data_IF_332645251165
#
_entry.id   IF_332645251165
#
_cell.length_a   1.000
_cell.length_b   1.000
_cell.length_c   1.000
_cell.angle_alpha   90.00
_cell.angle_beta   90.00
_cell.angle_gamma   90.00
#
_symmetry.space_group_name_H-M   'P 1'
#
loop_
_entity.id
_entity.type
_entity.pdbx_description
1 polymer ?
#
# COMPACT_ATOMS: atom_id res chain seq x y z
N UNK A 1 -5.21 -48.00 3.88
CA UNK A 1 -5.66 -47.06 2.87
C UNK A 1 -4.52 -46.05 2.52
N UNK A 2 -2.83 -46.29 1.92
CA UNK A 2 -1.96 -45.39 2.01
C UNK A 2 -1.67 -44.06 1.50
N UNK A 3 -2.59 -43.31 0.76
CA UNK A 3 -2.91 -42.62 0.06
C UNK A 3 -3.80 -41.64 0.06
N UNK A 4 -4.47 -41.47 1.46
CA UNK A 4 -5.37 -40.15 1.58
C UNK A 4 -5.17 -38.54 1.06
N UNK A 5 -3.92 -38.17 1.51
CA UNK A 5 -4.04 -36.84 1.70
C UNK A 5 -3.25 -36.66 0.01
N UNK A 6 -3.19 -37.52 -0.89
CA UNK A 6 -1.93 -37.42 -2.33
C UNK A 6 -2.46 -36.34 -3.03
N UNK A 7 -4.16 -36.63 -3.23
CA UNK A 7 -4.91 -34.69 -3.23
C UNK A 7 -4.34 -33.60 -3.13
N UNK A 8 -4.58 -33.53 -1.76
CA UNK A 8 -3.82 -32.56 -0.83
C UNK A 8 -2.43 -32.12 -0.94
N UNK A 9 -1.52 -33.16 -1.14
CA UNK A 9 -0.16 -32.70 -1.53
C UNK A 9 -0.02 -32.15 -2.96
N UNK A 10 -0.51 -32.80 -3.85
CA UNK A 10 -0.36 -32.30 -5.26
C UNK A 10 -1.29 -31.40 -5.40
N UNK A 11 -2.11 -30.40 -5.04
CA UNK A 11 -2.67 -29.17 -4.67
C UNK A 11 -1.41 -28.23 -4.06
N UNK A 12 -1.13 -28.68 -3.25
CA UNK A 12 -0.32 -27.75 -2.11
C UNK A 12 1.74 -27.52 -3.08
N UNK A 13 1.46 -28.34 -3.60
CA UNK A 13 3.06 -28.84 -4.45
C UNK A 13 2.56 -27.60 -5.37
N UNK A 14 1.87 -27.98 -6.21
CA UNK A 14 1.20 -27.04 -6.94
C UNK A 14 0.78 -25.71 -6.95
N UNK A 15 0.75 -25.50 -6.06
CA UNK A 15 -0.23 -23.33 -5.29
C UNK A 15 1.08 -23.16 -4.84
N UNK A 16 2.24 -23.71 -4.03
CA UNK A 16 2.94 -22.97 -3.43
C UNK A 16 4.57 -23.36 -4.49
N UNK A 17 4.47 -24.45 -5.50
CA UNK A 17 6.21 -24.80 -5.92
C UNK A 17 5.52 -24.31 -7.51
N UNK A 18 4.90 -25.06 -8.34
CA UNK A 18 4.86 -24.69 -9.49
C UNK A 18 4.26 -23.66 -10.54
N UNK A 19 3.36 -23.17 -9.36
CA UNK A 19 2.55 -21.66 -9.70
C UNK A 19 3.53 -20.55 -9.83
N UNK A 20 4.07 -20.21 -8.37
CA UNK A 20 5.24 -18.92 -8.40
C UNK A 20 6.56 -19.32 -9.62
N UNK A 21 7.03 -20.61 -9.24
CA UNK A 21 8.46 -20.80 -10.42
C UNK A 21 8.00 -20.47 -12.00
N UNK A 22 6.87 -20.70 -12.09
CA UNK A 22 5.81 -20.69 -13.67
C UNK A 22 5.79 -19.19 -13.45
N UNK A 23 5.37 -18.14 -12.45
CA UNK A 23 5.15 -17.00 -13.04
C UNK A 23 6.16 -16.58 -12.82
N UNK A 24 7.33 -16.44 -12.47
CA UNK A 24 8.66 -16.14 -12.13
C UNK A 24 9.16 -16.02 -13.36
N UNK A 25 9.21 -17.43 -14.10
CA UNK A 25 9.78 -17.45 -15.61
C UNK A 25 9.29 -16.83 -16.86
N UNK A 26 7.82 -16.87 -16.87
CA UNK A 26 7.08 -16.36 -17.79
C UNK A 26 7.38 -14.59 -17.29
N UNK A 27 7.34 -14.28 -16.07
CA UNK A 27 7.59 -12.77 -16.06
C UNK A 27 9.27 -11.89 -16.34
N UNK A 28 10.15 -13.52 -16.16
CA UNK A 28 11.15 -13.06 -16.74
C UNK A 28 11.64 -12.82 -18.12
N UNK A 29 10.70 -13.53 -19.11
CA UNK A 29 10.57 -13.79 -20.23
C UNK A 29 9.32 -12.55 -20.93
N UNK A 30 9.15 -11.78 -20.01
CA UNK A 30 8.02 -10.79 -20.35
C UNK A 30 6.68 -11.20 -20.52
N UNK A 31 6.29 -13.07 -20.57
CA UNK A 31 5.17 -13.30 -20.82
C UNK A 31 3.82 -12.54 -19.36
N UNK A 32 2.87 -12.24 -19.47
CA UNK A 32 1.96 -12.47 -18.71
C UNK A 32 1.82 -13.84 -18.02
N UNK A 33 1.57 -13.63 -16.68
CA UNK A 33 1.07 -14.59 -15.79
C UNK A 33 -0.42 -14.55 -15.04
N UNK A 34 -0.50 -15.91 -14.31
CA UNK A 34 -2.06 -15.25 -14.09
C UNK A 34 -1.95 -14.83 -12.53
N UNK A 35 -0.92 -14.77 -12.02
CA UNK A 35 -0.39 -14.31 -10.83
C UNK A 35 -0.42 -12.51 -10.78
N UNK A 36 -0.49 -12.19 -9.29
CA UNK A 36 -0.70 -10.70 -9.30
C UNK A 36 0.53 -9.58 -9.68
N UNK A 37 1.95 -10.77 -9.69
CA UNK A 37 2.85 -10.41 -10.05
C UNK A 37 3.59 -10.11 -11.50
N UNK A 38 3.34 -11.12 -12.16
CA UNK A 38 3.18 -11.06 -13.49
C UNK A 38 2.21 -10.41 -14.64
N UNK A 39 1.46 -9.51 -13.70
CA UNK A 39 0.41 -8.92 -14.71
C UNK A 39 1.22 -7.76 -15.08
N UNK A 40 0.98 -7.22 -16.37
CA UNK A 40 2.11 -5.55 -17.14
C UNK A 40 1.69 -4.84 -16.09
N UNK A 41 2.87 -3.67 -16.07
CA UNK A 41 2.73 -2.80 -15.11
C UNK A 41 1.42 -1.50 -15.19
N UNK A 42 0.78 -1.49 -16.37
CA UNK A 42 -0.27 -0.82 -16.83
C UNK A 42 -1.63 -1.30 -15.90
N UNK A 43 -1.62 -2.58 -16.05
CA UNK A 43 -2.64 -3.34 -15.40
C UNK A 43 -2.67 -3.13 -13.54
N UNK A 44 -1.38 -3.32 -13.64
CA UNK A 44 -0.85 -3.22 -12.23
C UNK A 44 -1.36 -1.57 -11.68
N UNK A 45 -0.92 -1.00 -12.43
CA UNK A 45 -0.98 0.68 -12.24
C UNK A 45 -2.65 1.17 -12.10
N UNK A 46 -3.25 0.66 -12.87
CA UNK A 46 -4.78 0.59 -12.80
C UNK A 46 -5.33 -0.05 -11.66
N UNK A 47 -5.09 -0.88 -11.54
CA UNK A 47 -5.66 -1.86 -10.03
C UNK A 47 -5.08 -0.67 -8.68
N UNK A 48 -3.93 -0.61 -8.60
CA UNK A 48 -4.00 0.49 -7.76
C UNK A 48 -4.59 1.42 -7.77
N UNK A 49 -5.00 2.37 -8.74
CA UNK A 49 -5.91 3.47 -8.81
C UNK A 49 -7.09 3.07 -8.50
N UNK A 50 -7.52 2.09 -7.65
CA UNK A 50 -9.37 1.51 -7.51
C UNK A 50 -8.83 1.23 -6.01
N UNK A 51 -7.65 1.02 -5.56
CA UNK A 51 -7.29 0.58 -3.98
C UNK A 51 -7.47 2.12 -2.89
N UNK A 52 -7.62 2.43 -1.59
CA UNK A 52 -7.51 3.05 -0.75
C UNK A 52 -6.31 2.74 -0.34
N UNK A 53 -5.67 4.10 0.15
CA UNK A 53 -4.35 4.54 0.71
C UNK A 53 -4.06 3.46 1.73
N UNK A 54 -4.96 2.92 2.29
CA UNK A 54 -4.43 1.60 3.27
C UNK A 54 -3.66 0.29 2.63
N UNK A 55 -4.36 0.17 1.85
CA UNK A 55 -4.50 -1.41 1.36
C UNK A 55 -3.15 -0.69 -0.16
N UNK A 56 -3.06 0.23 -0.79
CA UNK A 56 -2.12 0.39 -1.23
C UNK A 56 -0.17 0.16 -0.19
N UNK A 57 -0.48 0.92 0.52
CA UNK A 57 0.79 0.98 1.68
C UNK A 57 1.01 -0.76 2.08
N UNK A 58 -0.56 -1.01 2.13
CA UNK A 58 0.01 -2.44 2.80
C UNK A 58 0.88 -3.26 1.63
N UNK A 59 -0.26 -2.96 0.28
CA UNK A 59 0.71 -3.54 -0.90
C UNK A 59 2.61 -3.53 -0.82
N UNK A 60 3.21 -2.03 -0.62
CA UNK A 60 4.35 -2.06 -0.69
C UNK A 60 5.35 -3.03 0.17
N UNK A 61 4.44 -3.44 0.96
CA UNK A 61 5.20 -4.58 2.11
C UNK A 61 4.96 -6.06 1.48
N UNK A 62 4.65 -6.12 0.68
CA UNK A 62 4.26 -7.45 0.44
C UNK A 62 5.14 -8.24 -0.49
N UNK A 63 6.28 -7.22 -1.17
CA UNK A 63 7.19 -7.97 -1.88
C UNK A 63 7.92 -6.64 -2.37
N UNK A 64 9.47 -7.05 -2.67
CA UNK A 64 10.21 -6.03 -2.76
C UNK A 64 9.85 -5.70 -4.57
N UNK A 65 9.31 -6.37 -5.49
CA UNK A 65 8.92 -5.58 -6.99
C UNK A 65 7.02 -4.55 -6.78
N UNK A 66 6.55 -5.24 -5.83
CA UNK A 66 5.41 -3.78 -4.85
C UNK A 66 6.13 -2.64 -4.68
N UNK A 67 7.35 -2.94 -3.86
CA UNK A 67 8.30 -1.83 -3.31
C UNK A 67 8.40 -0.76 -4.24
N UNK A 68 9.15 -1.57 -5.31
CA UNK A 68 10.29 -0.67 -6.23
C UNK A 68 8.91 -0.04 -7.53
N UNK A 69 7.85 -0.85 -7.69
CA UNK A 69 6.44 -0.38 -8.50
C UNK A 69 5.90 1.06 -7.34
N UNK A 70 5.80 0.83 -6.50
CA UNK A 70 5.32 2.21 -5.65
C UNK A 70 6.44 2.85 -5.14
N UNK A 71 7.53 2.54 -5.28
CA UNK A 71 8.46 3.60 -4.78
C UNK A 71 8.25 4.77 -6.55
N UNK A 72 7.86 4.65 -7.50
CA UNK A 72 7.73 5.25 -8.33
C UNK A 72 6.63 6.67 -8.47
N UNK A 73 6.80 7.93 -8.42
CA UNK A 73 6.50 9.25 -7.88
C UNK A 73 5.17 9.47 -8.75
N UNK A 74 5.14 8.94 -10.00
CA UNK A 74 4.48 9.21 -10.94
C UNK A 74 2.93 8.13 -10.48
N UNK A 75 3.02 7.38 -9.60
CA UNK A 75 1.68 6.52 -8.88
C UNK A 75 1.31 7.65 -7.76
N UNK A 76 2.01 8.04 -7.15
CA UNK A 76 1.93 8.77 -6.25
C UNK A 76 1.37 10.54 -6.89
N UNK A 77 1.78 10.63 -7.77
CA UNK A 77 0.96 11.65 -7.78
C UNK A 77 0.09 12.06 -8.86
N UNK A 78 -0.68 10.44 -9.61
CA UNK A 78 -1.36 10.12 -10.02
C UNK A 78 -2.79 10.03 -8.57
N UNK A 79 -2.31 9.81 -7.34
CA UNK A 79 -3.42 8.97 -5.90
C UNK A 79 -3.37 10.56 -5.50
N UNK A 80 -2.45 11.43 -5.55
CA UNK A 80 -2.93 13.11 -4.63
C UNK A 80 -4.05 13.39 -5.59
N UNK A 81 -3.43 13.39 -6.84
CA UNK A 81 -4.86 14.09 -7.85
C UNK A 81 -6.81 13.36 -7.23
N UNK A 82 -5.98 12.46 -7.13
CA UNK A 82 -7.43 11.38 -6.88
C UNK A 82 -8.08 11.56 -5.65
N UNK A 83 -7.15 11.89 -4.58
CA UNK A 83 -7.98 12.15 -3.73
C UNK A 83 -7.83 13.55 -2.90
N UNK A 84 -7.11 14.56 -3.45
CA UNK A 84 -6.88 16.34 -3.18
C UNK A 84 -6.97 17.03 -4.14
N UNK A 85 -8.14 16.58 -4.83
CA UNK A 85 -8.50 17.06 -6.28
C UNK A 85 -8.47 19.17 -5.84
N UNK A 86 -8.46 19.22 -4.62
CA UNK A 86 -8.71 20.29 -4.65
C UNK A 86 -7.31 21.40 -3.77
N UNK A 87 -6.37 20.56 -4.02
CA UNK A 87 -5.14 21.34 -3.57
C UNK A 87 -4.12 21.53 -4.86
N UNK A 88 -3.62 22.37 -5.08
CA UNK A 88 -2.78 22.90 -5.79
C UNK A 88 -1.40 23.15 -5.73
N UNK A 89 -0.54 22.37 -5.78
CA UNK A 89 0.94 22.12 -5.44
C UNK A 89 1.94 22.36 -6.62
N UNK A 90 2.73 23.47 -6.75
CA UNK A 90 3.80 23.82 -7.36
C UNK A 90 5.27 23.43 -7.26
N UNK A 91 6.11 22.49 -7.95
CA UNK A 91 7.61 22.80 -8.04
C UNK A 91 7.66 21.20 -6.73
N UNK A 92 7.01 20.40 -6.91
CA UNK A 92 6.73 18.67 -6.18
C UNK A 92 8.05 18.14 -6.83
N UNK A 93 8.93 18.02 -5.66
CA UNK A 93 9.99 16.82 -6.36
C UNK A 93 9.79 15.62 -6.05
N UNK A 94 8.80 15.31 -4.87
CA UNK A 94 8.87 14.06 -4.00
C UNK A 94 6.83 14.36 -3.78
N UNK A 95 6.14 13.28 -4.71
CA UNK A 95 5.08 13.26 -4.45
C UNK A 95 4.35 12.60 -3.25
N UNK A 96 5.46 11.33 -2.89
CA UNK A 96 5.12 9.82 -1.69
C UNK A 96 5.36 11.40 -0.71
N UNK A 97 6.44 11.79 -0.18
CA UNK A 97 6.17 12.99 0.66
C UNK A 97 5.32 13.61 1.02
N UNK A 98 5.08 14.57 -0.60
CA UNK A 98 3.52 15.95 -0.45
C UNK A 98 2.70 14.90 -0.44
N UNK A 99 2.39 13.52 -0.48
CA UNK A 99 0.83 13.11 -0.05
C UNK A 99 0.85 12.69 1.11
N UNK A 100 2.00 12.26 2.20
CA UNK A 100 2.08 11.93 3.16
C UNK A 100 1.56 13.26 3.80
N UNK A 101 2.03 14.15 4.13
CA UNK A 101 2.17 15.68 4.83
C UNK A 101 0.62 16.24 4.63
N UNK A 102 0.20 15.81 3.09
CA UNK A 102 -1.56 16.30 2.80
C UNK A 102 -1.88 15.31 4.09
N UNK A 103 -2.01 14.16 3.57
CA UNK A 103 -2.74 13.08 4.24
C UNK A 103 -3.14 13.15 6.13
N UNK A 104 -1.77 13.75 6.35
CA UNK A 104 -1.73 13.61 8.38
C UNK A 104 -2.06 15.42 8.34
N UNK A 105 -2.02 15.88 7.51
CA UNK A 105 -2.40 17.48 7.73
C UNK A 105 -4.32 17.65 7.52
N UNK A 106 -4.71 16.90 6.86
CA UNK A 106 -6.07 16.57 6.89
C UNK A 106 -7.10 15.43 7.78
N UNK A 107 -6.15 14.73 8.00
CA UNK A 107 -6.68 13.59 9.22
C UNK A 107 -6.48 14.47 10.55
N UNK A 108 -5.39 15.54 10.85
CA UNK A 108 -5.52 16.25 11.94
C UNK A 108 -6.58 17.66 12.11
N UNK A 109 -7.19 17.64 11.30
CA UNK A 109 -7.71 18.67 10.97
C UNK A 109 -9.57 18.17 10.54
N UNK A 110 -9.66 16.67 10.64
CA UNK A 110 -10.84 16.24 10.94
C UNK A 110 -11.10 16.75 12.42
N UNK A 111 -11.89 17.46 13.06
CA UNK A 111 -12.06 18.05 14.59
C UNK A 111 -13.12 16.84 14.95
N UNK A 112 -12.18 16.47 16.21
CA UNK A 112 -12.96 15.22 17.06
C UNK A 112 -13.81 16.38 18.00
N UNK A 113 -15.44 16.28 17.02
CA UNK A 113 -16.20 16.52 17.86
C UNK A 113 -17.07 16.61 18.89
N UNK A 114 -16.46 15.54 19.68
CA UNK A 114 -16.31 14.95 20.79
C UNK A 114 -15.30 14.84 22.17
N UNK A 115 -15.13 15.98 21.99
CA UNK A 115 -14.43 16.10 23.91
C UNK A 115 -14.28 17.51 24.42
N UNK A 116 -15.06 17.54 24.83
CA UNK A 116 -14.91 19.11 25.94
C UNK A 116 -14.10 18.14 27.56
N UNK A 117 -12.85 18.23 26.70
CA UNK A 117 -11.26 17.63 27.93
C UNK A 117 -10.68 18.66 28.00
N UNK A 118 -9.97 18.64 29.26
CA UNK A 118 -9.40 19.87 30.20
C UNK A 118 -7.51 20.15 29.50
N UNK A 119 -7.01 20.76 29.57
CA UNK A 119 -5.86 21.59 28.56
C UNK A 119 -5.07 20.00 29.14
N UNK A 120 -5.05 19.61 29.81
CA UNK A 120 -4.08 18.46 30.20
C UNK A 120 -4.45 17.06 29.19
N UNK A 121 -5.62 16.59 28.49
CA UNK A 121 -6.31 15.95 27.59
C UNK A 121 -5.37 16.10 26.21
N UNK A 122 -5.48 17.70 26.05
CA UNK A 122 -5.05 17.92 24.54
C UNK A 122 -3.26 17.77 25.28
N UNK A 123 -2.53 17.80 25.79
CA UNK A 123 -1.02 17.32 25.97
C UNK A 123 -1.06 16.01 26.11
N UNK A 124 -2.01 15.07 26.39
CA UNK A 124 -1.77 14.09 26.12
C UNK A 124 -2.16 13.36 24.56
N UNK A 125 -2.96 14.44 23.78
CA UNK A 125 -2.72 14.41 22.19
C UNK A 125 -2.30 14.67 21.38
N UNK A 126 -1.40 15.77 22.07
CA UNK A 126 -0.16 16.37 21.27
C UNK A 126 1.44 15.53 21.61
N UNK A 127 1.58 14.80 23.42
CA UNK A 127 2.08 13.86 23.29
C UNK A 127 1.65 12.41 22.49
N UNK A 128 0.66 12.36 22.48
CA UNK A 128 0.04 10.99 22.01
C UNK A 128 0.29 11.23 20.22
N UNK A 129 0.55 12.40 19.74
CA UNK A 129 0.43 12.76 18.04
C UNK A 129 2.04 13.24 17.99
N UNK A 130 2.99 13.40 19.03
CA UNK A 130 4.16 13.29 18.78
C UNK A 130 4.79 11.76 18.82
N UNK A 131 4.20 10.93 19.27
CA UNK A 131 4.53 9.77 19.04
C UNK A 131 4.01 8.74 18.22
N UNK A 132 3.03 9.77 17.16
CA UNK A 132 2.87 10.12 15.66
C UNK A 132 3.76 10.97 15.02
N UNK A 133 4.94 10.73 15.53
CA UNK A 133 5.76 10.66 14.68
C UNK A 133 5.07 9.33 13.30
N UNK A 134 4.37 9.11 13.00
CA UNK A 134 3.13 9.05 12.14
C UNK A 134 3.69 7.33 12.13
N UNK A 135 3.19 6.14 12.80
CA UNK A 135 3.30 4.98 13.01
C UNK A 135 2.54 4.61 12.09
N UNK A 136 1.20 5.13 11.18
CA UNK A 136 0.68 4.37 10.72
C UNK A 136 1.18 3.83 9.17
N UNK A 137 2.22 4.32 9.07
CA UNK A 137 3.28 3.68 7.52
C UNK A 137 4.22 2.56 8.46
N UNK A 138 3.95 2.49 9.81
CA UNK A 138 5.28 1.44 10.37
C UNK A 138 3.84 0.42 11.13
N UNK A 139 2.37 0.79 11.45
CA UNK A 139 1.72 -0.21 12.68
C UNK A 139 0.85 -1.08 11.70
N UNK A 140 1.00 -1.17 10.23
CA UNK A 140 0.61 -1.86 9.09
C UNK A 140 1.99 -3.40 9.11
N UNK A 141 3.08 -3.18 9.86
CA UNK A 141 3.90 -4.39 10.13
C UNK A 141 3.78 -5.45 11.55
#
# INVERSE_FOLDING_TARGET
MIFRDLKHLCYTFKNKIIAPVKSIILNYNGYSSASFIGLPEEILFYILMYLPISDIISIEKLCRRMKVLLDNDNIWHHLFLRDFKNVTVSGVTDWKAQYKETYISKTRSIPSRLTSGTLHDLMDVSDYVSYIDNPLWDVII
#
